data_IF_885321182824
#
_entry.id   IF_885321182824
#
_cell.length_a   1.000
_cell.length_b   1.000
_cell.length_c   1.000
_cell.angle_alpha   90.00
_cell.angle_beta   90.00
_cell.angle_gamma   90.00
#
_symmetry.space_group_name_H-M   'P 1'
#
loop_
_entity.id
_entity.type
_entity.pdbx_description
1 polymer ?
#
# COMPACT_ATOMS: atom_id res chain seq x y z
N UNK A 1 -1.11 -10.13 -10.08
CA UNK A 1 0.41 -10.76 -9.99
C UNK A 1 0.39 -12.37 -9.23
N UNK A 2 1.02 -13.20 -9.70
CA UNK A 2 1.30 -15.09 -8.97
C UNK A 2 1.76 -14.86 -8.09
N UNK A 3 1.34 -16.15 -7.25
CA UNK A 3 1.77 -16.14 -5.59
C UNK A 3 2.77 -16.26 -5.06
N UNK A 4 3.94 -16.68 -6.16
CA UNK A 4 5.33 -16.80 -5.65
C UNK A 4 5.67 -15.36 -5.43
N UNK A 5 5.47 -14.58 -6.99
CA UNK A 5 5.95 -13.01 -6.80
C UNK A 5 5.48 -12.35 -5.29
N UNK A 6 3.76 -12.92 -4.98
CA UNK A 6 3.71 -12.04 -3.65
C UNK A 6 4.37 -12.66 -2.25
N UNK A 7 4.82 -13.59 -2.73
CA UNK A 7 5.57 -14.01 -1.25
C UNK A 7 7.04 -13.44 -1.41
N UNK A 8 7.32 -13.59 -2.71
CA UNK A 8 8.71 -12.37 -2.74
C UNK A 8 8.93 -11.55 -1.77
N UNK A 9 8.04 -10.49 -2.26
CA UNK A 9 7.62 -9.09 -1.86
C UNK A 9 7.20 -9.68 -0.48
N UNK A 10 6.96 -10.21 0.11
CA UNK A 10 6.21 -10.49 1.79
C UNK A 10 7.37 -10.59 2.20
N UNK A 11 8.76 -10.57 1.76
CA UNK A 11 9.58 -11.58 2.33
C UNK A 11 10.67 -10.32 2.55
N UNK A 12 11.08 -9.67 1.46
CA UNK A 12 11.38 -8.71 0.79
C UNK A 12 10.69 -7.70 2.31
N UNK A 13 9.91 -6.68 2.43
CA UNK A 13 9.00 -6.29 3.21
C UNK A 13 9.51 -6.67 4.85
N UNK A 14 9.10 -7.89 5.07
CA UNK A 14 9.27 -8.61 6.22
C UNK A 14 10.89 -8.14 7.12
N UNK A 15 12.23 -8.01 6.03
CA UNK A 15 13.32 -8.23 6.26
C UNK A 15 13.65 -6.43 6.50
N UNK A 16 12.98 -5.37 6.35
CA UNK A 16 13.42 -4.17 6.66
C UNK A 16 13.05 -3.87 8.27
N UNK A 17 14.05 -3.68 8.78
CA UNK A 17 13.63 -3.40 10.37
C UNK A 17 13.28 -2.05 10.69
N UNK A 18 13.53 -1.04 9.99
CA UNK A 18 13.21 0.61 10.31
C UNK A 18 11.99 1.08 9.95
N UNK A 19 10.71 1.14 10.81
CA UNK A 19 9.73 1.34 10.29
C UNK A 19 9.69 2.40 9.21
N UNK A 20 10.06 3.28 9.39
CA UNK A 20 9.87 4.74 8.24
C UNK A 20 10.41 3.89 6.72
N UNK A 21 11.74 3.05 6.86
CA UNK A 21 11.93 2.46 5.48
C UNK A 21 11.01 1.64 5.07
N UNK A 22 10.06 1.05 6.11
CA UNK A 22 9.16 0.08 5.65
C UNK A 22 8.28 0.81 4.91
N UNK A 23 7.70 1.84 5.54
CA UNK A 23 6.63 2.51 5.19
C UNK A 23 7.10 3.51 3.87
N UNK A 24 8.20 4.16 3.85
CA UNK A 24 8.47 4.65 2.53
C UNK A 24 8.86 3.49 1.32
N UNK A 25 9.18 2.35 1.86
CA UNK A 25 9.01 1.41 1.23
C UNK A 25 7.75 1.28 0.48
N UNK A 26 6.59 0.71 1.03
CA UNK A 26 5.38 0.69 0.18
C UNK A 26 5.04 1.91 -0.62
N UNK A 27 5.17 3.20 -0.24
CA UNK A 27 4.99 4.38 -1.13
C UNK A 27 5.23 4.12 -2.21
N UNK A 28 6.84 3.91 -2.25
CA UNK A 28 7.88 3.55 -3.30
C UNK A 28 6.89 2.30 -4.47
N UNK A 29 6.76 1.45 -3.98
CA UNK A 29 6.14 0.52 -4.96
C UNK A 29 7.73 -0.74 -4.93
N UNK A 30 7.50 -1.61 -5.82
CA UNK A 30 8.55 -2.34 -6.38
C UNK A 30 8.83 -2.55 -7.49
N UNK A 31 10.13 -2.87 -7.92
CA UNK A 31 10.17 -3.23 -9.19
C UNK A 31 10.35 -4.43 -9.41
N UNK A 32 10.27 -5.34 -10.85
CA UNK A 32 10.49 -6.58 -10.91
C UNK A 32 11.96 -6.89 -10.87
N UNK A 33 13.37 -6.43 -10.95
CA UNK A 33 14.51 -6.31 -10.72
C UNK A 33 14.88 -6.59 -9.85
N UNK A 34 14.25 -6.16 -8.52
CA UNK A 34 14.73 -6.26 -7.16
C UNK A 34 14.52 -7.36 -6.78
N UNK A 35 13.34 -8.25 -7.61
CA UNK A 35 13.29 -9.64 -6.78
C UNK A 35 13.77 -10.41 -7.12
N UNK A 36 13.76 -11.81 -6.63
CA UNK A 36 15.33 -12.92 -6.50
C UNK A 36 14.30 -13.31 -8.39
N UNK A 37 15.31 -14.36 -9.00
CA UNK A 37 14.42 -14.99 -9.82
C UNK A 37 13.42 -16.28 -9.78
N UNK A 38 12.46 -16.25 -10.03
CA UNK A 38 11.67 -17.64 -9.29
C UNK A 38 11.93 -18.60 -9.85
N UNK A 39 12.33 -19.73 -9.50
CA UNK A 39 12.15 -20.97 -9.94
C UNK A 39 11.10 -21.27 -11.12
N UNK A 40 11.22 -21.98 -12.33
CA UNK A 40 10.06 -22.31 -12.99
C UNK A 40 9.19 -23.41 -12.23
N UNK A 41 9.49 -23.93 -11.55
CA UNK A 41 8.80 -25.39 -10.96
C UNK A 41 7.71 -24.11 -9.76
N UNK A 42 8.29 -23.05 -9.89
CA UNK A 42 7.14 -22.01 -8.77
C UNK A 42 6.46 -21.44 -9.25
N UNK A 43 6.60 -20.99 -10.12
CA UNK A 43 5.91 -20.14 -11.12
C UNK A 43 4.89 -20.62 -11.41
N UNK A 44 3.36 -20.35 -10.81
CA UNK A 44 1.99 -20.45 -11.43
C UNK A 44 1.57 -19.51 -12.41
N UNK A 45 0.73 -19.83 -13.09
CA UNK A 45 0.36 -19.62 -14.18
C UNK A 45 0.01 -18.25 -14.80
N UNK A 46 -0.04 -17.30 -13.75
CA UNK A 46 -0.12 -15.78 -13.97
C UNK A 46 1.29 -15.12 -13.79
N UNK A 47 2.66 -16.07 -12.99
CA UNK A 47 3.57 -16.14 -13.10
C UNK A 47 4.56 -15.55 -14.17
N UNK A 48 3.85 -16.67 -15.14
CA UNK A 48 4.11 -17.16 -16.73
C UNK A 48 3.88 -16.29 -17.57
N UNK A 49 3.13 -15.33 -17.22
CA UNK A 49 2.59 -14.55 -18.30
C UNK A 49 3.41 -13.34 -17.99
N UNK A 50 4.54 -13.60 -19.04
CA UNK A 50 5.53 -12.42 -18.95
C UNK A 50 5.43 -11.25 -19.77
N UNK A 51 5.39 -10.32 -18.99
CA UNK A 51 5.15 -8.91 -18.97
C UNK A 51 6.12 -8.18 -18.90
N UNK A 52 6.69 -6.89 -20.20
CA UNK A 52 7.76 -6.19 -20.01
C UNK A 52 7.11 -5.23 -19.23
N UNK A 53 6.34 -4.48 -18.34
CA UNK A 53 5.99 -4.06 -17.20
C UNK A 53 6.95 -4.36 -16.28
N UNK A 54 7.30 -3.24 -15.69
CA UNK A 54 8.78 -3.40 -15.29
C UNK A 54 8.41 -3.20 -13.31
N UNK A 55 7.25 -3.02 -13.03
CA UNK A 55 6.91 -3.43 -11.70
C UNK A 55 6.14 -4.37 -11.13
N UNK A 56 6.63 -4.53 -9.93
CA UNK A 56 5.84 -5.66 -9.19
C UNK A 56 4.44 -5.41 -8.61
N UNK A 57 5.06 -4.24 -7.99
CA UNK A 57 3.70 -3.34 -7.48
C UNK A 57 3.94 -1.52 -7.83
N UNK A 58 2.68 -1.14 -8.38
CA UNK A 58 3.26 0.15 -8.84
C UNK A 58 3.07 1.02 -7.78
N UNK A 59 4.24 2.16 -7.20
CA UNK A 59 3.93 3.70 -7.29
C UNK A 59 3.06 4.42 -6.51
N UNK A 60 2.69 4.84 -5.48
CA UNK A 60 1.94 5.39 -5.35
C UNK A 60 2.39 7.35 -5.08
N UNK A 61 2.83 8.02 -6.43
CA UNK A 61 3.44 8.99 -6.62
C UNK A 61 2.56 10.52 -5.76
N UNK A 62 1.51 10.45 -6.11
CA UNK A 62 0.61 11.50 -5.31
C UNK A 62 0.39 11.41 -3.85
N UNK A 63 0.98 11.20 -2.93
CA UNK A 63 1.29 10.98 -1.76
C UNK A 63 1.47 12.22 -1.22
N UNK A 64 2.48 13.29 -1.73
CA UNK A 64 2.75 14.19 -1.54
C UNK A 64 1.61 15.11 -1.34
N UNK A 65 0.75 14.79 -1.79
CA UNK A 65 -0.77 15.33 -2.14
C UNK A 65 -1.67 14.94 -0.59
N UNK A 66 -1.42 15.22 0.61
CA UNK A 66 -2.01 14.51 1.70
C UNK A 66 -3.36 14.98 1.96
N UNK A 67 -4.13 16.33 0.73
CA UNK A 67 -5.48 16.76 1.09
C UNK A 67 -6.21 15.42 1.04
N UNK A 68 -6.01 14.39 -0.19
CA UNK A 68 -7.48 13.81 -0.47
C UNK A 68 -7.58 12.42 -0.12
N UNK A 69 -6.83 11.97 0.76
CA UNK A 69 -7.48 10.10 0.69
C UNK A 69 -7.75 10.67 2.10
N UNK A 70 -7.95 11.25 2.81
CA UNK A 70 -8.88 11.96 4.09
C UNK A 70 -8.57 13.41 4.69
N UNK A 71 -9.77 14.17 4.93
CA UNK A 71 -10.20 15.59 5.16
C UNK A 71 -10.34 15.26 6.72
N UNK A 72 -9.97 16.41 7.38
CA UNK A 72 -10.09 16.56 8.87
C UNK A 72 -11.86 17.12 9.10
N UNK A 73 -12.85 16.79 10.00
CA UNK A 73 -13.63 17.62 10.03
C UNK A 73 -14.38 17.88 11.56
N UNK A 74 -13.75 19.18 11.73
CA UNK A 74 -14.19 19.27 13.27
C UNK A 74 -13.05 18.45 13.44
N UNK A 75 -13.50 17.61 15.22
CA UNK A 75 -12.96 16.72 15.54
C UNK A 75 -12.68 15.40 15.02
N UNK A 76 -13.51 15.00 13.67
CA UNK A 76 -13.35 13.91 13.23
C UNK A 76 -12.19 13.88 12.38
N UNK A 77 -12.28 13.02 11.12
CA UNK A 77 -12.06 12.35 10.03
C UNK A 77 -12.75 11.35 8.61
N UNK A 78 -12.50 12.24 7.79
CA UNK A 78 -13.35 11.57 6.30
C UNK A 78 -12.26 10.78 5.86
N UNK A 79 -12.17 9.46 5.94
CA UNK A 79 -10.94 8.64 5.41
C UNK A 79 -11.79 8.67 4.08
N UNK A 80 -11.58 8.92 3.06
CA UNK A 80 -12.27 8.92 1.93
C UNK A 80 -12.10 7.41 1.09
N UNK A 81 -12.94 7.63 0.22
CA UNK A 81 -12.73 6.58 -0.94
C UNK A 81 -12.84 6.98 -1.77
N UNK A 82 -11.44 6.86 -2.75
CA UNK A 82 -10.99 7.76 -3.89
C UNK A 82 -11.40 7.02 -5.19
N UNK A 83 -11.83 8.07 -5.96
CA UNK A 83 -12.26 7.35 -7.47
C UNK A 83 -10.89 6.44 -8.16
N UNK A 84 -10.30 6.81 -8.27
CA UNK A 84 -9.29 5.85 -8.86
C UNK A 84 -8.68 4.67 -8.08
N UNK A 85 -8.81 3.55 -8.25
CA UNK A 85 -7.88 2.56 -7.49
C UNK A 85 -6.47 3.17 -7.23
N UNK A 86 -6.02 3.07 -8.43
CA UNK A 86 -4.58 3.80 -8.13
C UNK A 86 -4.80 4.51 -6.46
N UNK A 87 -5.09 5.76 -6.39
CA UNK A 87 -5.13 6.55 -5.40
C UNK A 87 -5.71 6.08 -4.46
N UNK A 88 -6.83 4.77 -4.42
CA UNK A 88 -7.78 4.41 -2.93
C UNK A 88 -6.38 3.45 -2.30
N UNK A 89 -5.46 3.38 -2.78
CA UNK A 89 -4.59 2.47 -1.59
C UNK A 89 -3.65 3.66 -1.08
N UNK A 90 -4.10 4.59 -1.54
CA UNK A 90 -3.02 5.79 -0.29
C UNK A 90 -4.03 5.98 0.75
N UNK A 91 -5.09 5.90 0.59
CA UNK A 91 -5.43 5.52 2.18
C UNK A 91 -5.67 4.47 3.08
N UNK A 92 -4.64 3.17 2.89
CA UNK A 92 -4.19 2.87 3.67
C UNK A 92 -3.32 3.18 4.77
N UNK A 93 -2.60 4.59 4.27
CA UNK A 93 -1.58 5.13 5.81
C UNK A 93 -2.80 5.46 6.46
N UNK A 94 -3.67 6.81 6.09
CA UNK A 94 -4.96 7.65 7.21
C UNK A 94 -5.68 6.32 8.32
N UNK A 95 -5.84 4.86 7.25
CA UNK A 95 -6.43 3.69 8.16
C UNK A 95 -5.75 3.51 9.41
N UNK A 96 -4.09 3.29 9.54
CA UNK A 96 -3.20 2.57 10.24
C UNK A 96 -3.13 4.11 11.52
N UNK A 97 -3.04 5.08 10.71
CA UNK A 97 -2.82 6.19 11.68
C UNK A 97 -4.47 6.20 12.59
N UNK A 98 -5.56 6.32 11.99
CA UNK A 98 -6.31 6.58 13.09
C UNK A 98 -6.65 5.80 14.00
N UNK A 99 -6.32 3.81 13.02
CA UNK A 99 -6.56 3.12 14.07
C UNK A 99 -5.38 2.97 15.17
N UNK A 100 -4.12 2.81 15.43
CA UNK A 100 -3.20 2.80 15.60
C UNK A 100 -2.48 3.75 16.25
N UNK A 101 -2.07 5.13 15.88
CA UNK A 101 -1.55 6.23 16.24
C UNK A 101 -1.60 6.22 17.55
N UNK A 102 0.00 6.38 18.44
CA UNK A 102 -0.85 6.58 19.99
C UNK A 102 -1.41 7.68 20.18
N UNK A 103 -1.41 8.96 19.61
CA UNK A 103 -2.39 10.42 19.62
C UNK A 103 -3.42 10.27 19.00
N UNK A 104 -3.69 9.60 17.83
CA UNK A 104 -5.10 9.61 16.93
C UNK A 104 -5.56 8.28 16.94
N UNK A 105 -5.37 7.34 17.13
CA UNK A 105 -6.10 5.81 17.15
C UNK A 105 -6.99 5.78 18.00
N UNK A 106 -8.15 5.33 17.95
CA UNK A 106 -9.49 5.05 18.62
C UNK A 106 -9.72 6.17 19.67
N UNK A 107 -9.37 7.22 18.93
CA UNK A 107 -9.79 8.56 19.47
C UNK A 107 -10.00 9.77 18.81
N UNK A 108 -10.23 9.66 17.67
CA UNK A 108 -10.78 10.32 16.00
C UNK A 108 -11.95 9.85 15.82
N UNK A 109 -12.97 10.43 16.06
CA UNK A 109 -14.42 10.07 15.23
C UNK A 109 -14.16 9.88 13.83
N UNK A 110 -14.65 8.84 13.29
CA UNK A 110 -14.49 8.87 12.01
C UNK A 110 -16.28 9.31 11.36
N UNK A 111 -16.25 10.20 10.35
CA UNK A 111 -17.55 10.55 9.39
C UNK A 111 -17.39 9.70 8.41
N UNK A 112 -16.48 9.42 7.48
CA UNK A 112 -16.20 8.41 6.82
C UNK A 112 -15.31 7.38 6.52
N UNK A 113 -15.87 6.02 6.17
CA UNK A 113 -14.72 4.76 5.85
C UNK A 113 -14.33 4.63 4.52
N UNK A 114 -13.14 4.22 4.80
CA UNK A 114 -12.58 3.83 3.42
C UNK A 114 -13.21 2.96 2.42
N UNK A 115 -14.27 2.44 3.12
CA UNK A 115 -15.08 0.76 3.00
C UNK A 115 -16.84 0.98 2.54
N UNK A 116 -17.11 2.07 2.94
CA UNK A 116 -18.12 2.97 2.33
C UNK A 116 -18.17 3.44 0.68
N UNK A 117 -19.35 3.31 0.63
CA UNK A 117 -19.38 3.60 -0.95
C UNK A 117 -20.53 4.46 -0.95
#
# INVERSE_FOLDING_TARGET
RGRATKKAIRELLLNIKDNKELIEKTMAGIQKSELPEIPSSEKGLTDLVESNYPFAIDPMPNLYFTRDPFATIGNGVSLNHMFSETRNRETLYGKYIFTHHPEYGGKVPMVYEREET
#
